data_IF_780306838484
#
_entry.id   IF_780306838484
#
_cell.length_a   1.000
_cell.length_b   1.000
_cell.length_c   1.000
_cell.angle_alpha   90.00
_cell.angle_beta   90.00
_cell.angle_gamma   90.00
#
_symmetry.space_group_name_H-M   'P 1'
#
loop_
_entity.id
_entity.type
_entity.pdbx_description
1 polymer ?
#
# COMPACT_ATOMS: atom_id res chain seq x y z
N UNK A 1 5.97 12.48 8.06
CA UNK A 1 6.26 11.66 6.75
C UNK A 1 5.36 10.86 6.37
N UNK A 2 4.73 10.86 5.40
CA UNK A 2 3.96 9.71 4.72
C UNK A 2 4.57 8.28 4.74
N UNK A 3 3.97 7.25 4.78
CA UNK A 3 4.60 6.24 4.82
C UNK A 3 4.11 5.37 3.43
N UNK A 4 5.18 4.69 3.14
CA UNK A 4 4.67 4.00 1.75
C UNK A 4 5.19 2.51 2.04
N UNK A 5 3.65 1.25 1.36
CA UNK A 5 4.10 -0.21 2.05
C UNK A 5 4.22 -0.48 0.61
N UNK A 6 5.08 -1.80 1.07
CA UNK A 6 4.79 -2.03 -0.26
C UNK A 6 3.92 -3.41 -0.15
N UNK A 7 3.02 -4.27 -0.90
CA UNK A 7 2.15 -5.16 -0.43
C UNK A 7 2.35 -6.25 -1.09
N UNK A 8 2.26 -7.56 -0.38
CA UNK A 8 2.53 -8.65 -0.66
C UNK A 8 1.96 -9.18 -1.83
N UNK A 9 0.58 -8.31 -2.57
CA UNK A 9 0.09 -8.57 -3.96
C UNK A 9 0.91 -7.81 -4.75
N UNK A 10 2.29 -7.36 -4.88
CA UNK A 10 3.07 -6.84 -5.87
C UNK A 10 2.87 -5.01 -5.81
N UNK A 11 1.85 -4.76 -5.37
CA UNK A 11 1.60 -3.23 -5.30
C UNK A 11 1.85 -2.34 -4.09
N UNK A 12 2.34 -1.19 -4.85
CA UNK A 12 2.56 -0.48 -3.19
C UNK A 12 1.34 0.57 -3.14
N UNK A 13 1.67 0.95 -2.00
CA UNK A 13 0.26 1.63 -0.99
C UNK A 13 0.89 2.85 -0.76
N UNK A 14 -0.26 4.20 -0.24
CA UNK A 14 0.41 5.01 0.96
C UNK A 14 -0.51 4.73 2.18
N UNK A 15 -0.03 5.34 3.42
CA UNK A 15 -1.21 5.77 4.48
C UNK A 15 -2.36 5.91 4.12
N UNK A 16 -2.25 6.78 2.99
CA UNK A 16 -3.58 7.59 2.55
C UNK A 16 -4.26 6.71 1.70
N UNK A 17 -3.64 5.91 0.76
CA UNK A 17 -4.50 4.28 0.10
C UNK A 17 -4.77 3.64 1.19
N UNK A 18 -3.64 3.23 1.77
CA UNK A 18 -4.54 2.02 2.85
C UNK A 18 -5.65 2.12 4.12
N UNK A 19 -5.57 3.66 4.21
CA UNK A 19 -6.68 4.12 4.94
C UNK A 19 -8.13 4.06 4.37
N UNK A 20 -8.77 4.08 3.11
CA UNK A 20 -9.46 4.36 2.27
C UNK A 20 -9.94 3.15 2.06
N UNK A 21 -8.99 2.19 1.79
CA UNK A 21 -9.35 0.67 1.63
C UNK A 21 -10.23 0.00 2.98
N UNK A 22 -9.28 0.73 3.94
CA UNK A 22 -10.14 0.53 5.38
C UNK A 22 -11.40 0.72 5.71
N UNK A 23 -11.67 1.71 5.20
CA UNK A 23 -12.54 2.97 5.55
C UNK A 23 -13.65 1.99 4.43
N UNK A 24 -13.72 1.70 2.93
CA UNK A 24 -14.50 1.46 2.01
C UNK A 24 -14.73 -0.15 2.53
N UNK A 25 -14.76 -0.74 3.32
CA UNK A 25 -14.18 -2.01 3.74
C UNK A 25 -13.38 -3.04 3.20
N UNK A 26 -12.62 -2.57 1.93
CA UNK A 26 -12.30 -3.54 0.82
C UNK A 26 -11.05 -4.26 1.56
N UNK A 27 -10.72 -3.55 2.95
CA UNK A 27 -9.54 -4.68 3.56
C UNK A 27 -9.92 -4.69 4.92
N UNK A 28 -9.61 -5.32 6.24
CA UNK A 28 -10.14 -5.46 7.33
C UNK A 28 -8.47 -5.44 8.45
N UNK A 29 -8.25 -5.17 9.15
CA UNK A 29 -6.97 -5.15 9.85
C UNK A 29 -7.06 -6.15 10.43
N UNK A 30 -5.36 -7.22 10.57
CA UNK A 30 -5.70 -8.27 11.35
C UNK A 30 -5.24 -8.29 12.26
N UNK A 31 -3.62 -8.24 12.07
CA UNK A 31 -2.41 -8.14 12.93
C UNK A 31 -1.36 -6.89 12.71
N UNK A 32 -0.40 -6.84 13.85
CA UNK A 32 0.16 -5.03 13.32
C UNK A 32 1.63 -5.69 14.25
N UNK A 33 2.42 -6.00 13.49
CA UNK A 33 3.92 -6.06 14.60
C UNK A 33 4.58 -4.29 14.49
N UNK A 34 4.88 -3.97 16.04
CA UNK A 34 5.03 -2.92 16.19
C UNK A 34 6.59 -2.50 15.82
N UNK A 35 7.86 -3.31 15.54
CA UNK A 35 9.05 -3.51 15.73
C UNK A 35 9.38 -3.04 14.61
N UNK A 36 8.80 -3.81 13.07
CA UNK A 36 9.11 -3.53 12.29
C UNK A 36 8.06 -2.83 11.36
N UNK A 37 6.73 -2.21 12.03
CA UNK A 37 6.08 -1.84 11.38
C UNK A 37 4.81 -2.21 10.11
N UNK A 38 5.10 -3.90 10.15
CA UNK A 38 4.18 -4.59 9.16
C UNK A 38 3.19 -4.69 9.76
N UNK A 39 2.29 -4.58 8.38
CA UNK A 39 0.55 -4.71 8.59
C UNK A 39 -0.18 -6.21 7.82
N UNK A 40 -0.86 -7.04 8.77
CA UNK A 40 -2.00 -7.33 7.78
C UNK A 40 -2.96 -7.73 7.84
N UNK A 41 -3.55 -7.25 6.35
CA UNK A 41 -4.99 -6.92 6.22
C UNK A 41 -5.84 -8.29 5.67
N UNK A 42 -6.70 -8.43 6.05
CA UNK A 42 -7.66 -9.35 5.15
C UNK A 42 -8.69 -8.72 4.35
N UNK A 43 -8.35 -8.99 2.92
CA UNK A 43 -8.89 -8.63 1.07
C UNK A 43 -11.02 -9.58 1.28
N UNK A 44 -12.12 -8.59 0.46
CA UNK A 44 -12.96 -9.11 0.78
C UNK A 44 -13.13 -10.73 0.12
N UNK A 45 -11.84 -10.86 -0.57
CA UNK A 45 -11.76 -12.85 -1.18
C UNK A 45 -11.02 -13.38 -0.32
N UNK A 46 -11.06 -13.08 1.47
CA UNK A 46 -10.60 -13.98 2.46
C UNK A 46 -8.83 -14.01 2.42
N UNK A 47 -8.48 -13.43 1.65
CA UNK A 47 -6.92 -13.22 1.59
C UNK A 47 -5.98 -12.52 1.98
N UNK A 48 -4.73 -12.93 2.93
CA UNK A 48 -4.77 -12.42 3.90
C UNK A 48 -2.99 -12.08 3.21
N UNK A 49 -3.16 -10.22 2.83
CA UNK A 49 -1.83 -9.29 2.94
C UNK A 49 -1.42 -8.78 3.68
N UNK A 50 0.21 -9.04 3.31
CA UNK A 50 1.11 -7.96 4.12
C UNK A 50 1.65 -6.86 3.91
N UNK A 51 1.56 -5.86 4.36
CA UNK A 51 2.01 -4.57 3.79
C UNK A 51 3.41 -4.40 5.13
N UNK A 52 4.53 -4.09 3.95
CA UNK A 52 5.96 -3.80 4.55
C UNK A 52 5.84 -2.55 4.09
N UNK A 53 6.49 -1.47 5.18
CA UNK A 53 6.91 -0.13 5.06
C UNK A 53 8.22 -0.62 4.39
N UNK A 54 8.33 0.85 3.27
CA UNK A 54 9.12 0.39 2.39
C UNK A 54 9.95 2.16 2.53
N UNK A 55 11.12 2.16 2.17
CA UNK A 55 11.71 3.86 2.23
C UNK A 55 11.47 4.19 0.70
N UNK A 56 10.94 5.44 0.54
CA UNK A 56 10.66 6.39 -0.83
C UNK A 56 12.08 5.98 -1.63
N UNK A 57 13.56 5.63 -1.30
CA UNK A 57 14.71 5.55 -1.81
C UNK A 57 14.48 4.69 -2.52
N UNK A 58 13.82 3.04 -2.43
CA UNK A 58 13.81 2.02 -2.42
C UNK A 58 12.83 1.65 -3.35
N UNK A 59 12.05 2.58 -4.03
CA UNK A 59 10.66 2.48 -4.91
C UNK A 59 11.03 2.24 -6.10
N UNK A 60 11.00 1.11 -6.88
CA UNK A 60 11.24 0.94 -8.16
C UNK A 60 10.52 2.16 -9.42
N UNK A 61 11.35 2.24 -10.55
CA UNK A 61 11.40 2.58 -11.58
C UNK A 61 9.95 2.49 -11.86
N UNK A 62 9.04 3.37 -12.46
CA UNK A 62 7.62 3.43 -12.85
C UNK A 62 6.83 3.53 -11.28
N UNK A 63 6.98 3.56 -10.03
CA UNK A 63 6.63 4.21 -9.16
C UNK A 63 6.76 5.05 -8.70
N UNK A 64 5.52 6.05 -9.11
CA UNK A 64 5.69 7.38 -8.61
C UNK A 64 4.83 7.68 -7.46
N UNK A 65 5.43 9.02 -6.50
CA UNK A 65 4.84 9.43 -5.81
C UNK A 65 4.25 10.88 -5.74
N UNK A 66 2.85 10.93 -5.51
CA UNK A 66 2.27 12.48 -5.82
C UNK A 66 1.56 12.68 -4.73
N UNK A 67 2.10 14.64 -4.62
CA UNK A 67 1.32 15.36 -3.68
C UNK A 67 0.04 15.53 -3.67
N UNK A 68 -0.92 14.58 -2.44
CA UNK A 68 -2.38 15.32 -2.53
C UNK A 68 -2.62 15.89 -0.83
N UNK A 69 -4.06 16.38 -1.58
CA UNK A 69 -4.53 17.45 -0.05
C UNK A 69 -4.49 16.78 0.91
N UNK A 70 -4.76 15.30 0.98
CA UNK A 70 -4.91 14.30 2.41
C UNK A 70 -3.54 14.09 2.92
N UNK A 71 -2.29 14.16 1.83
CA UNK A 71 -1.30 13.62 2.19
C UNK A 71 -0.57 12.87 1.07
N UNK A 72 -0.09 11.77 0.39
CA UNK A 72 0.59 11.36 -0.06
C UNK A 72 -0.42 10.22 -1.07
N UNK A 73 0.11 9.97 -2.33
CA UNK A 73 -0.46 9.01 -3.39
C UNK A 73 0.94 8.27 -3.70
N UNK A 74 0.65 6.89 -4.06
CA UNK A 74 1.61 6.04 -4.64
C UNK A 74 0.67 5.45 -5.87
N UNK A 75 1.40 6.12 -7.16
CA UNK A 75 0.82 5.51 -8.35
C UNK A 75 1.94 4.18 -9.20
N UNK A 76 1.24 3.29 -9.81
CA UNK A 76 2.48 2.32 -9.88
C UNK A 76 1.83 2.40 -11.51
N UNK A 77 2.40 2.92 -12.55
CA UNK A 77 2.95 2.67 -14.06
C UNK A 77 2.76 1.45 -14.51
N UNK A 78 3.43 0.57 -13.39
CA UNK A 78 3.99 -1.22 -13.99
C UNK A 78 2.82 -2.14 -14.08
N UNK A 79 1.65 -1.31 -13.21
CA UNK A 79 0.88 -2.14 -13.27
C UNK A 79 -0.61 -1.75 -14.15
N UNK A 80 -0.61 -1.08 -14.38
CA UNK A 80 -1.19 -0.21 -15.82
C UNK A 80 -0.31 -1.05 -17.45
N UNK A 81 0.84 -1.00 -17.16
CA UNK A 81 1.47 -1.63 -18.27
C UNK A 81 0.79 -3.56 -18.66
N UNK A 82 0.33 -3.89 -17.56
CA UNK A 82 0.00 -5.66 -17.72
C UNK A 82 -1.61 -5.64 -18.16
N UNK A 83 -2.15 -4.22 -18.54
CA UNK A 83 -3.71 -4.56 -18.63
C UNK A 83 -3.50 -4.01 -20.29
N UNK A 84 -2.75 -4.06 -21.26
CA UNK A 84 -2.22 -3.45 -22.13
C UNK A 84 -2.44 -4.56 -23.00
#
# INVERSE_FOLDING_TARGET
MATIYQCSDGGYYSDVQVWERLEAGRWQPCCWEEDTGREWVETEAEELLLLDPVARSELPEGVQIESASSGVLVRDDRLDALEC
#
